data_IF_553939983261
#
_entry.id   IF_553939983261
#
_cell.length_a   1.000
_cell.length_b   1.000
_cell.length_c   1.000
_cell.angle_alpha   90.00
_cell.angle_beta   90.00
_cell.angle_gamma   90.00
#
_symmetry.space_group_name_H-M   'P 1'
#
loop_
_entity.id
_entity.type
_entity.pdbx_description
1 polymer ?
#
# COMPACT_ATOMS: atom_id res chain seq x y z
N UNK A 1 22.24 23.62 -2.16
CA UNK A 1 22.74 22.98 -3.21
C UNK A 1 23.66 22.15 -4.02
N UNK A 2 24.97 22.04 -3.01
CA UNK A 2 25.80 21.09 -2.93
C UNK A 2 25.40 19.81 -2.92
N UNK A 3 24.25 19.85 -1.79
CA UNK A 3 23.73 18.66 -0.76
C UNK A 3 22.74 17.58 -1.70
N UNK A 4 22.10 18.34 -2.72
CA UNK A 4 21.07 17.99 -3.30
C UNK A 4 21.85 17.23 -4.74
N UNK A 5 22.66 17.54 -5.07
CA UNK A 5 23.60 17.21 -5.89
C UNK A 5 24.20 15.54 -5.76
N UNK A 6 24.65 15.70 -4.14
CA UNK A 6 24.87 14.53 -3.69
C UNK A 6 23.63 13.41 -3.69
N UNK A 7 22.86 13.83 -3.57
CA UNK A 7 21.28 12.84 -3.30
C UNK A 7 21.37 12.08 -4.40
N UNK A 8 21.10 13.15 -5.22
CA UNK A 8 20.96 12.97 -6.81
C UNK A 8 22.01 12.35 -7.29
N UNK A 9 23.32 12.36 -7.10
CA UNK A 9 24.73 11.37 -7.84
C UNK A 9 24.53 10.02 -6.57
N UNK A 10 24.09 10.21 -5.44
CA UNK A 10 23.77 8.62 -4.70
C UNK A 10 22.11 8.00 -5.33
N UNK A 11 21.31 8.58 -5.80
CA UNK A 11 19.90 7.89 -6.73
C UNK A 11 20.69 7.71 -7.89
N UNK A 12 21.52 8.29 -8.53
CA UNK A 12 22.04 7.71 -10.21
C UNK A 12 22.87 6.28 -9.71
N UNK A 13 23.61 6.20 -8.69
CA UNK A 13 24.00 4.94 -8.47
C UNK A 13 23.28 3.37 -8.17
N UNK A 14 22.40 3.84 -7.74
CA UNK A 14 21.74 2.88 -7.71
C UNK A 14 20.81 2.26 -8.86
N UNK A 15 21.07 3.01 -9.55
CA UNK A 15 20.45 2.73 -11.16
C UNK A 15 21.29 1.85 -11.83
N UNK A 16 22.10 2.37 -11.47
CA UNK A 16 23.14 1.65 -12.57
C UNK A 16 23.91 0.22 -12.33
N UNK A 17 23.47 -0.06 -11.47
CA UNK A 17 23.71 -1.76 -10.46
C UNK A 17 21.95 -2.80 -11.51
N UNK A 18 21.86 -2.06 -12.07
CA UNK A 18 20.51 -3.00 -12.38
C UNK A 18 20.85 -3.99 -13.92
N UNK A 19 21.84 -4.18 -14.36
CA UNK A 19 21.91 -4.97 -15.72
C UNK A 19 22.83 -6.16 -16.03
N UNK A 20 22.17 -7.02 -14.94
CA UNK A 20 22.05 -8.94 -15.91
C UNK A 20 21.59 -9.65 -14.82
N UNK A 21 20.20 -10.28 -15.14
CA UNK A 21 19.43 -10.95 -14.34
C UNK A 21 18.77 -12.29 -14.82
N UNK A 22 18.35 -13.22 -14.65
CA UNK A 22 18.00 -14.12 -15.44
C UNK A 22 16.74 -13.22 -15.63
N UNK A 23 15.71 -13.60 -16.91
CA UNK A 23 14.24 -13.03 -17.09
C UNK A 23 13.61 -13.85 -16.23
N UNK A 24 13.34 -13.04 -15.18
CA UNK A 24 12.22 -13.58 -14.05
C UNK A 24 10.78 -13.59 -15.01
N UNK A 25 9.73 -14.64 -15.26
CA UNK A 25 8.83 -14.57 -16.60
C UNK A 25 7.74 -13.78 -16.05
N UNK A 26 7.66 -13.71 -14.58
CA UNK A 26 6.47 -12.74 -14.27
C UNK A 26 6.81 -12.00 -13.49
N UNK A 27 6.78 -10.73 -13.62
CA UNK A 27 6.76 -9.27 -14.05
C UNK A 27 5.62 -8.17 -13.37
N UNK A 28 4.71 -9.04 -12.87
CA UNK A 28 3.14 -8.76 -12.61
C UNK A 28 2.49 -9.30 -11.66
N UNK A 29 2.06 -8.62 -10.82
CA UNK A 29 1.01 -9.39 -9.84
C UNK A 29 -0.43 -8.78 -9.23
N UNK A 30 -1.44 -9.35 -8.88
CA UNK A 30 -2.16 -8.64 -8.76
C UNK A 30 -2.71 -9.57 -7.57
N UNK A 31 -3.18 -8.53 -6.56
CA UNK A 31 -3.60 -9.26 -5.41
C UNK A 31 -5.20 -8.77 -4.75
N UNK A 32 -5.40 -9.43 -3.73
CA UNK A 32 -6.95 -9.22 -2.95
C UNK A 32 -6.53 -9.18 -1.87
N UNK A 33 -6.55 -8.51 -1.05
CA UNK A 33 -6.92 -8.34 0.75
C UNK A 33 -7.59 -9.58 1.28
N UNK A 34 -7.73 -10.73 1.30
CA UNK A 34 -9.08 -11.32 1.91
C UNK A 34 -9.20 -11.14 3.47
N UNK A 35 -7.74 -10.55 4.35
CA UNK A 35 -7.82 -10.47 5.42
C UNK A 35 -9.07 -9.29 6.20
N UNK A 36 -8.64 -8.06 5.31
CA UNK A 36 -9.88 -7.24 5.41
C UNK A 36 -10.87 -7.50 4.77
N UNK A 37 -11.06 -8.27 3.99
CA UNK A 37 -12.58 -8.95 3.31
C UNK A 37 -13.74 -9.50 4.37
N UNK A 38 -12.42 -10.44 5.03
CA UNK A 38 -13.25 -11.00 6.43
C UNK A 38 -13.78 -10.35 7.36
N UNK A 39 -12.48 -9.84 7.83
CA UNK A 39 -13.03 -8.47 9.14
C UNK A 39 -14.14 -7.62 9.55
N UNK A 40 -14.21 -6.54 7.41
CA UNK A 40 -14.73 -5.42 7.56
C UNK A 40 -15.70 -5.31 6.16
N UNK A 41 -15.30 -6.55 5.40
CA UNK A 41 -16.05 -6.64 4.68
C UNK A 41 -15.66 -5.95 3.34
N UNK A 42 -14.42 -5.05 3.71
CA UNK A 42 -13.47 -3.94 2.73
C UNK A 42 -13.26 -5.00 1.35
N UNK A 43 -13.11 -4.71 0.44
CA UNK A 43 -12.62 -4.87 -1.15
C UNK A 43 -11.34 -4.27 -1.48
N UNK A 44 -10.15 -5.00 -0.83
CA UNK A 44 -9.45 -4.10 -1.57
C UNK A 44 -8.45 -4.82 -2.56
N UNK A 45 -8.13 -4.48 -3.33
CA UNK A 45 -7.23 -4.92 -4.20
C UNK A 45 -6.07 -4.59 -4.64
N UNK A 46 -4.87 -4.79 -4.51
CA UNK A 46 -3.44 -3.77 -5.17
C UNK A 46 -3.05 -4.79 -6.69
N UNK A 47 -2.18 -4.07 -7.36
CA UNK A 47 -1.32 -4.59 -8.11
C UNK A 47 -0.12 -4.45 -7.82
N UNK A 48 0.95 -5.31 -8.54
CA UNK A 48 2.60 -4.74 -7.87
C UNK A 48 3.24 -4.63 -9.21
N UNK A 49 4.23 -3.98 -9.91
CA UNK A 49 5.33 -4.45 -11.19
C UNK A 49 6.60 -4.55 -10.39
N UNK A 50 6.88 -5.42 -10.86
CA UNK A 50 8.49 -5.79 -10.57
C UNK A 50 9.71 -5.84 -11.63
N UNK A 51 10.43 -4.55 -10.80
CA UNK A 51 11.18 -3.13 -12.10
C UNK A 51 12.40 -4.53 -11.78
N UNK A 52 12.73 -5.45 -10.38
CA UNK A 52 13.83 -5.92 -11.09
C UNK A 52 13.69 -7.10 -9.19
N UNK A 53 14.65 -7.61 -8.89
CA UNK A 53 14.65 -8.91 -8.20
C UNK A 53 14.12 -8.09 -6.63
N UNK A 54 14.71 -6.88 -6.24
CA UNK A 54 14.94 -6.22 -4.74
C UNK A 54 13.37 -5.66 -4.78
N UNK A 55 13.33 -4.93 -5.90
CA UNK A 55 12.13 -3.39 -6.10
C UNK A 55 10.90 -4.10 -6.89
N UNK A 56 9.55 -3.14 -6.60
CA UNK A 56 8.68 -2.97 -7.15
C UNK A 56 7.87 -1.90 -6.73
N UNK A 57 6.92 -1.21 -8.16
CA UNK A 57 6.27 -0.33 -7.65
C UNK A 57 4.58 -1.05 -8.34
N UNK A 58 3.48 0.01 -7.56
CA UNK A 58 2.23 -0.52 -6.96
C UNK A 58 1.28 0.57 -7.05
N UNK A 59 -0.11 0.01 -6.77
CA UNK A 59 -0.95 0.34 -6.40
C UNK A 59 -2.33 -0.08 -5.56
N UNK A 60 -2.77 0.56 -5.11
CA UNK A 60 -4.16 -0.08 -4.06
C UNK A 60 -5.04 0.83 -4.36
N UNK A 61 -6.08 -0.31 -4.39
CA UNK A 61 -7.84 0.18 -4.88
C UNK A 61 -8.56 -0.23 -3.60
N UNK A 62 -9.43 0.42 -2.63
CA UNK A 62 -10.06 -0.17 -2.04
C UNK A 62 -11.40 0.83 -1.65
N UNK A 63 -13.02 -0.02 -1.46
CA UNK A 63 -14.20 0.19 -1.25
C UNK A 63 -14.65 -0.71 0.18
N UNK A 64 -14.92 0.37 0.85
CA UNK A 64 -15.93 0.01 2.12
C UNK A 64 -17.07 0.57 1.61
N UNK A 65 -17.97 -0.18 2.53
CA UNK A 65 -19.87 0.01 3.10
C UNK A 65 -19.69 0.85 4.01
N UNK A 66 -18.55 0.70 5.08
CA UNK A 66 -18.92 1.14 6.43
C UNK A 66 -17.91 2.60 6.22
N UNK A 67 -17.52 3.62 6.56
CA UNK A 67 -16.72 4.75 6.60
C UNK A 67 -15.44 4.47 7.62
N UNK A 68 -16.51 4.08 8.92
CA UNK A 68 -16.02 3.92 10.31
C UNK A 68 -15.21 2.52 10.71
N UNK A 69 -15.04 1.44 9.55
CA UNK A 69 -14.27 0.56 9.81
C UNK A 69 -12.94 0.31 9.76
N UNK A 70 -12.69 1.26 8.35
CA UNK A 70 -11.35 0.78 7.89
C UNK A 70 -11.02 2.92 7.76
N UNK A 71 -10.28 2.90 6.41
CA UNK A 71 -9.89 4.47 6.41
C UNK A 71 -10.68 5.20 5.10
N UNK A 72 -12.04 4.75 5.41
CA UNK A 72 -13.26 5.50 5.16
C UNK A 72 -13.78 4.78 3.71
N UNK A 73 -14.80 5.14 2.73
CA UNK A 73 -15.48 4.52 2.23
C UNK A 73 -14.66 4.34 0.72
N UNK A 74 -13.42 4.54 0.53
CA UNK A 74 -13.04 4.34 -0.77
C UNK A 74 -11.31 5.06 -0.46
N UNK A 75 -10.74 4.04 -0.96
CA UNK A 75 -9.08 4.87 -1.20
C UNK A 75 -8.25 4.43 -2.40
N UNK A 76 -7.75 4.93 -2.79
CA UNK A 76 -6.63 4.78 -3.40
C UNK A 76 -5.19 5.49 -3.78
N UNK A 77 -4.23 4.70 -4.09
CA UNK A 77 -3.03 5.11 -4.40
C UNK A 77 -1.69 4.34 -4.79
N UNK A 78 -0.61 5.08 -4.34
CA UNK A 78 0.60 4.24 -5.29
C UNK A 78 1.54 3.42 -3.60
N UNK A 79 2.59 2.50 -4.42
CA UNK A 79 3.22 2.09 -3.55
C UNK A 79 4.65 1.99 -4.69
N UNK A 80 5.54 2.08 -3.51
CA UNK A 80 6.89 1.19 -3.69
C UNK A 80 7.37 0.51 -2.65
N UNK A 81 8.19 -1.00 -3.25
CA UNK A 81 8.49 -1.41 -2.26
C UNK A 81 9.75 -1.99 -2.34
N UNK A 82 11.17 -2.31 -1.26
CA UNK A 82 12.13 -3.44 -1.42
C UNK A 82 12.57 -3.99 -0.72
N UNK A 83 12.52 -5.03 -1.45
CA UNK A 83 12.76 -6.44 -0.45
C UNK A 83 13.71 -7.13 -0.37
N UNK A 84 13.96 -7.66 0.69
CA UNK A 84 14.73 -8.30 1.33
C UNK A 84 15.39 -9.70 1.73
N UNK A 85 14.50 -10.46 0.82
CA UNK A 85 14.85 -11.82 1.30
C UNK A 85 15.42 -12.62 0.47
N UNK A 86 15.66 -14.18 0.56
CA UNK A 86 16.83 -14.84 -0.25
C UNK A 86 16.38 -15.15 -1.54
N UNK A 87 15.42 -15.15 -1.67
CA UNK A 87 14.42 -15.23 -2.96
C UNK A 87 14.29 -13.90 -3.77
N UNK A 88 14.22 -13.78 -4.88
CA UNK A 88 13.87 -12.56 -5.61
C UNK A 88 12.28 -12.12 -5.73
N UNK A 89 11.97 -11.00 -5.19
CA UNK A 89 10.27 -10.79 -5.46
C UNK A 89 9.17 -11.26 -4.33
N UNK A 90 10.51 -11.73 -3.23
CA UNK A 90 9.61 -11.91 -1.99
C UNK A 90 10.47 -12.30 -0.73
N UNK A 91 10.21 -12.89 0.39
CA UNK A 91 9.80 -12.50 1.45
C UNK A 91 9.91 -10.85 2.46
N UNK A 92 10.63 -10.71 3.11
CA UNK A 92 10.37 -9.54 3.87
C UNK A 92 10.69 -8.21 3.15
N UNK A 93 10.01 -7.37 2.75
CA UNK A 93 9.78 -6.07 1.67
C UNK A 93 9.40 -4.73 3.53
N UNK A 94 10.01 -3.84 3.03
CA UNK A 94 9.87 -2.36 3.32
C UNK A 94 8.45 -1.71 1.98
N UNK A 95 7.83 -1.03 2.52
CA UNK A 95 6.80 -0.13 1.86
C UNK A 95 7.38 1.47 2.03
N UNK A 96 6.98 2.28 0.82
CA UNK A 96 6.62 3.48 1.37
C UNK A 96 5.00 3.43 0.11
N UNK A 97 4.28 4.14 0.47
CA UNK A 97 2.98 4.43 0.01
C UNK A 97 2.76 5.77 0.41
N UNK A 98 1.90 6.21 -0.31
CA UNK A 98 0.69 7.67 -0.91
C UNK A 98 -0.56 6.93 -0.76
N UNK A 99 -1.72 7.67 -0.17
CA UNK A 99 -3.32 7.13 0.11
C UNK A 99 -4.18 8.14 0.28
N UNK A 100 -4.77 8.37 -1.17
CA UNK A 100 -6.25 9.51 -1.20
C UNK A 100 -7.07 8.35 -0.90
N UNK A 101 -7.96 8.89 -0.02
CA UNK A 101 -9.03 8.69 0.62
C UNK A 101 -10.05 9.50 0.73
N UNK A 102 -11.80 9.34 0.89
CA UNK A 102 -12.67 9.77 1.26
C UNK A 102 -13.57 8.56 2.14
N UNK A 103 -14.60 9.24 3.08
CA UNK A 103 -15.37 8.45 3.50
C UNK A 103 -16.54 9.71 4.32
N UNK A 104 -17.20 8.76 5.16
CA UNK A 104 -18.28 9.92 5.76
C UNK A 104 -18.26 10.31 7.23
N UNK A 105 -18.13 10.60 7.80
CA UNK A 105 -18.40 10.74 9.29
C UNK A 105 -19.43 10.89 10.17
N UNK A 106 -20.29 10.13 10.80
CA UNK A 106 -21.35 10.74 11.73
C UNK A 106 -20.83 11.37 12.91
N UNK A 107 -21.28 12.53 12.55
CA UNK A 107 -21.42 13.69 13.44
C UNK A 107 -22.56 13.42 14.55
N UNK A 108 -22.54 13.13 15.82
CA UNK A 108 -23.64 13.44 16.46
C UNK A 108 -24.85 13.37 16.65
N UNK A 109 -25.94 12.70 16.90
CA UNK A 109 -27.24 13.29 16.67
C UNK A 109 -27.53 14.72 17.89
N UNK A 110 -27.65 15.68 16.33
CA UNK A 110 -28.24 16.95 17.35
C UNK A 110 -29.89 17.08 16.95
N UNK A 111 -30.65 17.68 17.98
CA UNK A 111 -32.15 17.46 17.84
C UNK A 111 -32.26 17.99 16.24
N UNK A 112 -32.35 18.13 15.47
CA UNK A 112 -31.79 18.43 13.65
C UNK A 112 -32.00 17.31 12.99
N UNK A 113 -31.25 16.29 13.38
CA UNK A 113 -30.64 15.26 12.14
C UNK A 113 -29.55 14.97 12.16
N UNK A 114 -29.16 13.89 11.79
CA UNK A 114 -28.07 13.06 10.96
C UNK A 114 -27.23 14.22 10.23
N UNK A 115 -25.90 15.03 10.40
CA UNK A 115 -25.09 15.39 9.22
C UNK A 115 -24.25 14.59 9.29
N UNK A 116 -24.29 14.05 8.32
CA UNK A 116 -23.03 13.68 7.36
C UNK A 116 -22.04 14.30 6.92
N UNK A 117 -20.58 14.34 7.84
CA UNK A 117 -19.43 15.17 6.82
C UNK A 117 -18.80 14.28 5.71
N UNK A 118 -18.42 14.74 4.59
CA UNK A 118 -17.71 14.22 3.66
C UNK A 118 -16.13 14.70 4.03
N UNK A 119 -15.16 13.44 3.67
CA UNK A 119 -14.23 14.07 4.03
C UNK A 119 -13.37 13.43 2.97
N UNK A 120 -11.97 14.04 2.58
CA UNK A 120 -10.87 13.28 1.63
C UNK A 120 -9.72 14.03 2.00
N UNK A 121 -8.86 13.01 1.81
CA UNK A 121 -7.26 13.23 2.67
C UNK A 121 -6.54 11.95 1.93
N UNK A 122 -5.14 12.40 2.07
CA UNK A 122 -4.25 11.83 1.34
C UNK A 122 -3.26 12.00 2.66
N UNK A 123 -2.84 10.47 2.56
CA UNK A 123 -1.87 9.96 3.76
C UNK A 123 -0.49 9.99 3.01
N UNK A 124 0.60 10.09 4.00
CA UNK A 124 1.82 9.44 3.12
C UNK A 124 2.82 8.59 4.34
N UNK A 125 2.72 7.43 4.05
CA UNK A 125 3.13 6.42 4.91
C UNK A 125 4.39 5.26 4.74
N UNK A 126 4.66 4.33 5.45
CA UNK A 126 5.73 3.39 5.62
C UNK A 126 5.14 2.04 6.29
N UNK A 127 5.61 1.23 5.28
CA UNK A 127 4.86 -0.30 5.95
C UNK A 127 5.85 -1.49 5.80
N UNK A 128 5.68 -2.11 6.43
CA UNK A 128 6.65 -3.47 6.25
C UNK A 128 5.31 -4.95 6.43
N UNK A 129 6.24 -6.19 5.54
CA UNK A 129 5.38 -7.10 5.60
C UNK A 129 6.44 -8.18 5.10
N UNK A 130 5.84 -9.57 4.68
CA UNK A 130 6.14 -10.71 4.64
C UNK A 130 5.43 -11.15 3.23
N UNK A 131 6.24 -11.82 2.24
CA UNK A 131 5.46 -12.64 1.41
C UNK A 131 6.36 -13.93 1.15
N UNK A 132 5.37 -14.71 0.98
CA UNK A 132 5.85 -16.07 0.79
C UNK A 132 5.25 -16.41 -0.72
N UNK A 133 5.62 -17.00 -1.35
CA UNK A 133 5.68 -17.83 -3.03
C UNK A 133 5.54 -18.96 -3.30
N UNK A 134 4.56 -19.53 -3.98
CA UNK A 134 5.06 -21.07 -4.21
C UNK A 134 6.00 -21.24 -5.36
N UNK A 135 6.59 -22.27 -4.94
CA UNK A 135 7.47 -22.94 -6.06
C UNK A 135 7.61 -22.83 -7.94
N UNK A 136 6.08 -22.80 -8.05
CA UNK A 136 5.65 -22.10 -9.42
C UNK A 136 5.86 -20.67 -9.62
N UNK A 137 6.21 -19.91 -8.46
CA UNK A 137 6.13 -18.78 -8.70
C UNK A 137 4.79 -17.72 -9.23
N UNK A 138 4.16 -18.37 -9.48
CA UNK A 138 2.12 -18.21 -9.66
C UNK A 138 1.61 -17.61 -8.37
N UNK A 139 1.40 -18.33 -7.49
CA UNK A 139 0.95 -17.57 -6.12
C UNK A 139 1.88 -17.21 -5.06
N UNK A 140 0.81 -15.93 -4.78
CA UNK A 140 1.74 -15.63 -3.67
C UNK A 140 0.90 -15.22 -2.27
N UNK A 141 1.38 -15.23 -0.85
CA UNK A 141 0.32 -14.92 0.22
C UNK A 141 1.00 -13.86 1.00
N UNK A 142 0.89 -13.02 1.20
CA UNK A 142 1.33 -11.59 1.86
C UNK A 142 0.52 -11.19 3.25
N UNK A 143 1.30 -10.99 4.12
CA UNK A 143 0.72 -10.24 5.51
C UNK A 143 1.71 -9.36 5.48
N UNK A 144 1.13 -7.50 5.50
CA UNK A 144 1.87 -6.44 6.20
C UNK A 144 0.98 -5.53 6.87
N UNK A 145 1.66 -4.89 7.02
CA UNK A 145 1.47 -3.67 8.37
C UNK A 145 2.28 -1.89 8.01
N UNK A 146 1.61 -1.03 8.44
CA UNK A 146 2.02 0.02 7.65
C UNK A 146 1.17 1.03 9.12
N UNK A 147 1.71 2.49 8.74
CA UNK A 147 1.30 3.59 9.26
C UNK A 147 1.25 5.18 8.53
N UNK A 148 0.52 5.56 8.18
CA UNK A 148 0.87 6.97 7.46
C UNK A 148 0.72 8.11 8.48
N UNK A 149 0.79 9.52 7.84
CA UNK A 149 0.64 10.38 8.43
C UNK A 149 -0.57 11.37 7.43
N UNK A 150 -1.56 11.87 7.81
CA UNK A 150 -2.71 12.35 7.06
C UNK A 150 -2.23 14.00 6.82
N UNK A 151 -2.16 14.11 5.74
CA UNK A 151 -1.72 15.67 4.96
C UNK A 151 -2.99 16.69 4.99
N UNK A 152 -3.22 17.54 6.04
CA UNK A 152 -4.19 18.32 6.23
C UNK A 152 -5.50 17.38 6.63
N UNK A 153 -5.59 16.84 7.30
CA UNK A 153 -6.32 16.55 8.12
C UNK A 153 -7.57 17.40 8.63
N UNK A 154 -8.92 16.77 8.44
CA UNK A 154 -10.31 17.73 9.24
C UNK A 154 -9.81 17.83 10.60
N UNK A 155 -10.73 18.65 10.95
CA UNK A 155 -10.50 19.13 12.85
C UNK A 155 -10.66 17.52 13.57
N UNK A 156 -11.85 16.77 13.04
CA UNK A 156 -12.44 15.24 13.43
C UNK A 156 -11.67 14.27 13.21
N UNK A 157 -10.76 14.60 11.96
CA UNK A 157 -10.00 13.28 11.61
C UNK A 157 -8.49 13.03 12.43
N UNK A 158 -7.94 11.78 12.81
CA UNK A 158 -6.76 11.54 13.21
C UNK A 158 -5.70 12.20 12.35
N UNK A 159 -4.56 12.24 12.82
CA UNK A 159 -3.44 12.53 12.48
C UNK A 159 -2.39 11.93 11.79
N UNK A 160 -2.84 10.27 12.24
CA UNK A 160 -2.29 9.06 11.41
C UNK A 160 -3.73 7.74 11.10
N UNK A 161 -2.66 7.43 10.10
CA UNK A 161 -3.72 6.38 9.87
C UNK A 161 -2.90 5.03 9.93
N UNK A 162 -3.75 3.75 9.97
CA UNK A 162 -2.74 2.58 10.01
C UNK A 162 -3.40 1.33 8.68
N UNK A 163 -2.60 0.84 8.17
CA UNK A 163 -3.02 -0.19 7.31
C UNK A 163 -2.63 -1.68 7.95
N UNK A 164 -3.66 -2.29 7.67
CA UNK A 164 -2.99 -4.47 7.64
C UNK A 164 -3.59 -4.92 6.74
N UNK A 165 -2.72 -6.09 6.37
CA UNK A 165 -3.32 -6.75 5.49
C UNK A 165 -3.02 -8.12 5.79
N UNK A 166 -3.97 -9.33 5.04
CA UNK A 166 -3.47 -10.63 4.52
C UNK A 166 -3.82 -11.06 2.92
N UNK A 167 -3.12 -10.75 2.08
CA UNK A 167 -3.33 -10.53 0.83
C UNK A 167 -3.19 -12.08 0.18
N UNK A 168 -3.81 -12.46 -0.61
CA UNK A 168 -3.36 -13.54 -2.12
C UNK A 168 -2.90 -13.01 -3.04
N UNK A 169 -2.26 -13.50 -3.96
CA UNK A 169 -1.80 -13.03 -5.04
C UNK A 169 -1.49 -13.96 -6.32
N UNK A 170 -1.90 -13.55 -7.30
CA UNK A 170 -1.41 -13.83 -8.72
C UNK A 170 -0.35 -13.30 -9.57
N UNK A 171 0.49 -14.16 -9.67
CA UNK A 171 2.02 -13.52 -10.42
C UNK A 171 1.46 -13.74 -12.61
N UNK A 172 1.76 -12.87 -13.03
CA UNK A 172 1.89 -12.92 -14.93
C UNK A 172 2.77 -12.49 -15.26
#
# INVERSE_FOLDING_TARGET
MKNIFLILALVSTSIASAQAYPRFNNANEIKFNIGLFLANSTVEGSYEHFLNEDTSIGGTIYFDDNATDYNGNFGIGPNLRAYFGYMPRSGFFAEAFGLYYTGEDEIAETELGVRNNDYSTTALGLGFGNKWVTQSEKFSLEINAGIGRNINPEDFQDDFMFRAGLSIGIRF
#
